data_IF_245561168612
#
_entry.id   IF_245561168612
#
_cell.length_a   1.000
_cell.length_b   1.000
_cell.length_c   1.000
_cell.angle_alpha   90.00
_cell.angle_beta   90.00
_cell.angle_gamma   90.00
#
_symmetry.space_group_name_H-M   'P 1'
#
loop_
_entity.id
_entity.type
_entity.pdbx_description
1 polymer ?
#
# COMPACT_ATOMS: atom_id res chain seq x y z
N UNK A 1 7.81 -3.25 9.86
CA UNK A 1 8.72 -1.57 9.76
C UNK A 1 7.40 -0.57 9.41
N UNK A 2 7.61 0.52 10.28
CA UNK A 2 6.73 1.40 9.76
C UNK A 2 7.09 2.50 8.12
N UNK A 3 6.28 2.78 7.50
CA UNK A 3 6.11 3.69 6.45
C UNK A 3 6.86 4.40 6.44
N UNK A 4 6.93 5.59 7.31
CA UNK A 4 7.63 6.57 7.40
C UNK A 4 9.40 6.06 7.98
N UNK A 5 9.49 5.27 8.35
CA UNK A 5 11.19 4.95 8.80
C UNK A 5 11.45 3.80 7.52
N UNK A 6 10.94 3.67 6.66
CA UNK A 6 10.81 3.23 5.19
C UNK A 6 12.29 3.67 4.61
N UNK A 7 13.51 3.15 4.19
CA UNK A 7 14.89 3.69 3.94
C UNK A 7 14.90 3.97 2.25
N UNK A 8 13.94 2.54 1.54
CA UNK A 8 14.22 3.05 0.51
C UNK A 8 13.25 4.28 -0.11
N UNK A 9 13.13 4.58 -1.26
CA UNK A 9 12.65 5.81 -2.03
C UNK A 9 11.77 5.30 -2.91
N UNK A 10 11.90 4.02 -3.32
CA UNK A 10 10.75 3.24 -4.43
C UNK A 10 10.13 2.11 -3.24
N UNK A 11 9.15 1.80 -3.58
CA UNK A 11 7.71 0.84 -3.24
C UNK A 11 7.20 -0.12 -4.73
N UNK A 12 8.09 -1.19 -4.53
CA UNK A 12 7.71 -1.99 -4.99
C UNK A 12 6.19 -2.82 -5.38
N UNK A 13 5.68 -3.00 -6.61
CA UNK A 13 4.15 -4.08 -6.62
C UNK A 13 5.18 -5.59 -5.61
N UNK A 14 3.58 -5.54 -5.05
CA UNK A 14 3.97 -6.95 -4.34
C UNK A 14 3.73 -6.40 -2.79
N UNK A 15 4.42 -5.18 -2.35
CA UNK A 15 4.42 -4.64 -1.73
C UNK A 15 3.41 -4.47 -0.25
N UNK A 16 3.30 -4.56 0.42
CA UNK A 16 1.95 -4.16 1.41
C UNK A 16 2.14 -3.12 2.51
N UNK A 17 0.88 -2.84 2.34
CA UNK A 17 0.59 -1.84 3.75
C UNK A 17 -0.34 -1.95 4.61
N UNK A 18 0.07 -2.92 5.72
CA UNK A 18 -0.89 -3.01 7.00
C UNK A 18 -1.21 -1.96 8.16
N UNK A 19 -2.33 -1.61 8.21
CA UNK A 19 -2.46 -0.22 8.88
C UNK A 19 -4.16 -0.51 9.72
N UNK A 20 -4.02 -0.51 10.93
CA UNK A 20 -5.61 -0.24 11.42
C UNK A 20 -6.53 0.52 10.41
N UNK A 21 -7.52 0.27 10.65
CA UNK A 21 -9.14 0.41 9.78
C UNK A 21 -10.34 0.95 10.71
N UNK A 22 -11.04 1.28 10.05
CA UNK A 22 -12.60 0.93 10.68
C UNK A 22 -13.23 0.48 9.29
N UNK A 23 -14.92 0.53 10.06
CA UNK A 23 -15.84 0.06 9.07
C UNK A 23 -15.98 0.65 7.37
N UNK A 24 -16.05 -0.13 6.19
CA UNK A 24 -16.29 -1.33 6.65
C UNK A 24 -15.19 -2.71 6.47
N UNK A 25 -13.77 -1.99 7.08
CA UNK A 25 -12.97 -3.19 7.05
C UNK A 25 -13.09 -3.66 8.16
N UNK A 26 -11.89 -4.56 9.04
CA UNK A 26 -11.74 -5.28 9.99
C UNK A 26 -10.94 -4.47 10.61
N UNK A 27 -10.37 -4.49 11.96
CA UNK A 27 -9.47 -3.50 12.73
C UNK A 27 -8.40 -3.33 12.42
N UNK A 28 -7.79 -4.22 11.21
CA UNK A 28 -6.83 -4.06 10.35
C UNK A 28 -6.79 -4.68 9.29
N UNK A 29 -6.51 -4.07 7.80
CA UNK A 29 -6.46 -4.04 6.51
C UNK A 29 -5.25 -4.35 6.21
N UNK A 30 -4.73 -4.86 4.65
CA UNK A 30 -3.79 -5.23 4.08
C UNK A 30 -3.97 -4.50 3.11
N UNK A 31 -3.20 -3.51 2.39
CA UNK A 31 -3.26 -3.05 0.93
C UNK A 31 -1.88 -3.39 0.46
N UNK A 32 -2.39 -3.73 -0.91
CA UNK A 32 -1.10 -4.26 -1.69
C UNK A 32 -1.00 -3.53 -2.87
N UNK A 33 0.63 -3.14 -3.30
CA UNK A 33 0.72 -2.85 -4.01
C UNK A 33 0.58 -3.56 -5.89
N UNK A 34 0.02 -2.95 -6.36
CA UNK A 34 -0.30 -3.46 -7.90
C UNK A 34 0.67 -2.85 -9.16
N UNK A 35 0.64 -3.75 -10.06
CA UNK A 35 1.60 -2.80 -11.12
C UNK A 35 0.14 -2.83 -12.32
N UNK A 36 -0.11 -1.83 -12.67
CA UNK A 36 -1.12 -1.29 -13.84
C UNK A 36 -0.62 -0.58 -14.75
N UNK A 37 -1.02 -0.49 -16.20
CA UNK A 37 -0.55 -0.81 -17.27
C UNK A 37 0.79 1.00 -17.48
N UNK A 38 -0.16 1.81 -17.18
CA UNK A 38 0.17 3.28 -17.22
C UNK A 38 0.81 3.31 -16.01
N UNK A 39 0.73 2.89 -14.44
CA UNK A 39 0.85 3.72 -13.20
C UNK A 39 0.84 2.06 -12.37
N UNK A 40 0.69 2.79 -10.97
CA UNK A 40 0.71 1.56 -9.55
C UNK A 40 -1.03 1.74 -8.93
N UNK A 41 -1.32 0.63 -8.47
CA UNK A 41 -2.42 1.07 -7.65
C UNK A 41 -2.22 0.18 -6.80
N UNK A 42 -3.81 0.36 -5.37
CA UNK A 42 -3.48 -0.61 -4.21
C UNK A 42 -4.78 -1.38 -4.51
N UNK A 43 -4.57 -3.05 -3.95
CA UNK A 43 -5.72 -3.58 -4.22
C UNK A 43 -6.12 -4.24 -2.35
N UNK A 44 -6.95 -3.98 -2.26
CA UNK A 44 -7.35 -4.96 -0.55
C UNK A 44 -7.03 -6.02 -0.67
N UNK A 45 -6.27 -6.80 -0.11
CA UNK A 45 -5.51 -7.98 0.33
C UNK A 45 -5.88 -8.71 1.33
N UNK A 46 -6.35 -7.80 2.18
CA UNK A 46 -7.11 -9.30 3.04
C UNK A 46 -9.03 -8.84 3.42
N UNK A 47 -8.79 -9.87 4.63
CA UNK A 47 -10.65 -9.29 5.18
C UNK A 47 -11.66 -9.61 4.07
N UNK A 48 -12.82 -8.92 4.32
CA UNK A 48 -13.90 -9.36 3.51
C UNK A 48 -14.09 -8.71 2.45
N UNK A 49 -13.14 -7.23 2.19
CA UNK A 49 -12.70 -6.75 1.09
C UNK A 49 -12.21 -7.04 0.09
N UNK A 50 -11.19 -8.30 0.16
CA UNK A 50 -10.30 -9.23 -0.76
C UNK A 50 -10.31 -8.90 -2.00
N UNK A 51 -9.95 -8.12 -2.41
CA UNK A 51 -9.66 -8.30 -4.33
C UNK A 51 -10.34 -7.50 -4.70
N UNK A 52 -10.63 -6.36 -3.92
CA UNK A 52 -11.06 -5.23 -4.67
C UNK A 52 -10.28 -4.23 -4.77
N UNK A 53 -10.38 -3.62 -5.73
CA UNK A 53 -9.27 -2.16 -5.96
C UNK A 53 -9.79 -1.44 -4.73
N UNK A 54 -8.43 -0.83 -4.35
CA UNK A 54 -8.96 0.34 -3.40
C UNK A 54 -8.59 1.50 -4.49
N UNK A 55 -7.55 1.74 -5.32
CA UNK A 55 -6.90 2.74 -6.30
C UNK A 55 -6.51 2.68 -7.30
N UNK A 56 -6.66 3.12 -8.28
CA UNK A 56 -5.39 3.42 -9.20
C UNK A 56 -5.10 4.91 -9.11
N UNK A 57 -3.43 5.05 -8.81
CA UNK A 57 -2.53 6.05 -8.75
C UNK A 57 -2.45 7.06 -9.55
N UNK A 58 -2.29 8.24 -9.20
CA UNK A 58 -1.56 9.32 -10.37
C UNK A 58 -0.35 8.99 -10.78
N UNK A 59 0.29 9.24 -12.23
CA UNK A 59 1.56 9.37 -12.72
C UNK A 59 2.43 9.62 -12.04
N UNK A 60 2.00 10.98 -11.08
CA UNK A 60 3.20 11.23 -10.23
C UNK A 60 3.45 11.11 -9.17
N UNK A 61 3.05 9.72 -8.44
CA UNK A 61 2.87 8.60 -7.74
C UNK A 61 3.99 8.11 -8.11
N UNK A 62 4.75 7.72 -9.52
CA UNK A 62 5.82 6.91 -9.59
C UNK A 62 6.91 7.18 -9.53
N UNK A 63 7.91 6.47 -8.74
CA UNK A 63 9.28 6.69 -8.24
C UNK A 63 9.88 7.49 -9.55
N UNK A 64 11.08 7.76 -9.65
CA UNK A 64 12.31 8.17 -10.67
C UNK A 64 13.04 7.06 -10.59
N UNK A 65 12.97 5.75 -9.36
CA UNK A 65 13.66 4.67 -9.45
C UNK A 65 12.76 3.64 -9.89
N UNK A 66 13.03 3.33 -11.61
CA UNK A 66 12.06 2.45 -12.03
C UNK A 66 11.08 1.82 -11.88
N UNK A 67 10.20 1.12 -11.85
CA UNK A 67 8.99 0.67 -12.12
C UNK A 67 7.80 0.42 -10.53
N UNK A 68 7.73 1.95 -9.84
CA UNK A 68 7.93 1.44 -8.29
C UNK A 68 7.11 2.66 -8.17
N UNK A 69 6.67 2.88 -6.72
CA UNK A 69 5.83 3.91 -6.62
C UNK A 69 7.03 4.86 -5.79
N UNK A 70 6.77 5.88 -5.87
CA UNK A 70 7.62 7.07 -5.17
C UNK A 70 7.46 6.79 -3.38
N UNK A 71 8.29 6.77 -2.30
CA UNK A 71 7.57 6.12 -0.94
C UNK A 71 7.43 7.51 -0.26
N UNK A 72 8.49 8.75 -0.32
CA UNK A 72 7.87 10.32 -0.29
C UNK A 72 6.57 10.90 -0.71
N UNK A 73 6.35 10.35 -2.12
CA UNK A 73 5.01 10.77 -2.35
C UNK A 73 3.96 9.92 -1.53
N UNK A 74 3.75 8.69 -1.59
CA UNK A 74 2.94 7.85 -0.95
C UNK A 74 2.94 8.71 0.73
N UNK A 75 3.81 8.90 1.34
CA UNK A 75 4.11 9.10 2.81
C UNK A 75 3.20 10.60 2.57
N UNK A 76 3.79 11.91 1.66
CA UNK A 76 2.84 13.22 1.50
C UNK A 76 1.22 13.28 1.13
N UNK A 77 1.20 11.69 0.07
CA UNK A 77 -0.15 12.07 0.01
C UNK A 77 -1.21 11.23 0.45
N UNK A 78 -0.68 10.26 1.52
CA UNK A 78 -1.66 8.95 2.19
C UNK A 78 -2.90 9.29 2.45
N UNK A 79 -3.02 10.36 3.47
CA UNK A 79 -4.73 10.80 3.63
C UNK A 79 -5.75 11.38 2.50
N UNK A 80 -5.11 11.90 1.42
CA UNK A 80 -5.34 12.57 0.09
C UNK A 80 -5.89 11.57 -0.85
N UNK A 81 -5.20 10.46 -0.62
CA UNK A 81 -5.04 9.55 -1.78
C UNK A 81 -5.52 7.79 -1.65
N UNK A 82 -5.41 7.71 -0.24
CA UNK A 82 -4.56 6.29 -0.22
C UNK A 82 -6.25 6.31 1.14
N UNK A 83 -5.73 6.80 2.23
CA UNK A 83 -6.93 6.63 3.33
C UNK A 83 -6.81 7.18 4.34
N UNK A 84 -8.28 8.02 4.56
CA UNK A 84 -7.67 9.39 5.43
C UNK A 84 -7.84 8.97 6.89
N UNK A 85 -8.56 7.88 7.39
CA UNK A 85 -9.23 7.39 8.84
C UNK A 85 -7.95 6.63 8.93
N UNK A 86 -7.07 7.00 8.92
CA UNK A 86 -5.36 6.47 9.46
C UNK A 86 -4.10 7.29 9.07
N UNK A 87 -3.51 7.56 10.17
CA UNK A 87 -2.54 8.18 9.93
C UNK A 87 -1.41 8.03 9.49
N UNK A 88 -0.14 8.24 8.44
CA UNK A 88 0.80 7.56 8.05
C UNK A 88 2.01 6.79 8.98
N UNK A 89 1.78 7.50 10.12
CA UNK A 89 2.71 7.09 11.41
C UNK A 89 2.89 5.92 12.10
N UNK A 90 1.14 5.57 11.30
CA UNK A 90 0.29 4.38 11.90
C UNK A 90 -0.02 3.37 10.95
N UNK A 91 1.05 3.42 9.61
CA UNK A 91 0.90 2.13 8.55
C UNK A 91 2.44 1.39 8.63
N UNK A 92 2.15 0.33 8.63
CA UNK A 92 3.63 -0.56 8.64
C UNK A 92 3.55 -1.23 7.10
N UNK A 93 4.73 -1.17 6.72
CA UNK A 93 5.06 -1.84 5.16
C UNK A 93 5.80 -3.56 5.55
N UNK A 94 5.53 -4.19 4.96
CA UNK A 94 5.80 -5.48 4.27
C UNK A 94 6.23 -5.81 3.14
N UNK A 95 7.30 -6.26 2.76
CA UNK A 95 8.41 -6.09 1.17
C UNK A 95 7.04 -7.20 0.53
N UNK A 96 6.47 -8.47 0.97
CA UNK A 96 5.98 -9.01 0.39
C UNK A 96 5.05 -10.14 1.18
N UNK A 97 3.85 -10.87 0.84
CA UNK A 97 3.58 -12.10 1.42
C UNK A 97 4.36 -13.17 1.16
N UNK A 98 4.68 -13.47 2.25
CA UNK A 98 5.16 -15.64 2.37
C UNK A 98 4.63 -16.42 2.10
N UNK A 99 4.62 -16.96 1.09
CA UNK A 99 3.75 -17.88 0.47
C UNK A 99 4.16 -19.26 1.37
N UNK A 100 3.31 -20.24 2.11
CA UNK A 100 4.09 -21.14 3.16
C UNK A 100 2.96 -22.25 2.28
N UNK A 101 3.86 -23.31 2.84
CA UNK A 101 2.68 -24.16 2.10
C UNK A 101 1.50 -24.52 3.20
N UNK A 102 0.71 -25.02 2.43
CA UNK A 102 -0.64 -25.93 3.17
C UNK A 102 -0.38 -27.21 3.82
N UNK A 103 -0.26 -27.72 4.81
CA UNK A 103 -0.39 -28.81 5.44
C UNK A 103 -1.85 -29.75 5.62
#
# INVERSE_FOLDING_TARGET
MKLIDYKNKSIKRGTVFRLPAVWPYEEWVDFMVIDLFETHGLVVSSGHKAGLILISLPIESASTEGRALSTEWVITNWAKWIYPDCQVENVHILDEYVATPIE
#
